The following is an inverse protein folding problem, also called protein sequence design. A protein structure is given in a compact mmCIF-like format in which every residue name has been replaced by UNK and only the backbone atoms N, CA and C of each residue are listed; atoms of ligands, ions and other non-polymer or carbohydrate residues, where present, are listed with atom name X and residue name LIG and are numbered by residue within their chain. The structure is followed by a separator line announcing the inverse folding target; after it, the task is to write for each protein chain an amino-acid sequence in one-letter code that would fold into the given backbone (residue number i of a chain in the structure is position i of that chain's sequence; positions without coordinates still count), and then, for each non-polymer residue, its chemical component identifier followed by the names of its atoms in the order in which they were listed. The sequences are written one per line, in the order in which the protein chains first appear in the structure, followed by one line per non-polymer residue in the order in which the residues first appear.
data_IF_146288114376
#
_entry.id   IF_146288114376
#
_cell.length_a   1.000
_cell.length_b   1.000
_cell.length_c   1.000
_cell.angle_alpha   90.00
_cell.angle_beta   90.00
_cell.angle_gamma   90.00
#
_symmetry.space_group_name_H-M   'P 1'
#
loop_
_entity.id
_entity.type
_entity.pdbx_description
1 polymer ?
#
# COMPACT_ATOMS: atom_id res chain seq x y z
N UNK A 1 -6.20 15.24 -40.12
CA UNK A 1 -6.87 15.39 -39.02
C UNK A 1 -6.25 16.62 -37.87
N UNK A 2 -7.01 17.55 -37.92
CA UNK A 2 -6.72 18.66 -36.87
C UNK A 2 -6.34 18.13 -35.96
N UNK A 3 -5.76 17.68 -34.29
CA UNK A 3 -6.09 17.49 -33.25
C UNK A 3 -6.66 18.84 -32.85
N UNK A 4 -7.77 18.23 -31.56
CA UNK A 4 -8.73 19.11 -30.91
C UNK A 4 -7.71 19.86 -30.45
N UNK A 5 -7.76 21.38 -29.96
CA UNK A 5 -6.85 22.07 -28.58
C UNK A 5 -7.41 21.53 -27.89
N UNK A 6 -6.63 21.03 -26.66
CA UNK A 6 -6.63 20.66 -25.67
C UNK A 6 -6.59 21.46 -24.48
N UNK A 7 -7.29 22.10 -23.80
CA UNK A 7 -6.79 22.98 -22.78
C UNK A 7 -5.24 22.75 -22.09
N UNK A 8 -4.49 21.67 -21.66
CA UNK A 8 -3.26 21.07 -21.40
C UNK A 8 -2.49 21.53 -22.25
N UNK A 9 -2.69 21.94 -23.74
CA UNK A 9 -1.87 22.43 -24.96
C UNK A 9 -1.18 23.78 -24.23
N UNK A 10 -1.86 24.43 -23.51
CA UNK A 10 -1.71 26.10 -23.89
C UNK A 10 -0.93 26.17 -22.03
N UNK A 11 -1.37 25.49 -20.82
CA UNK A 11 -0.72 24.64 -19.95
C UNK A 11 1.00 24.19 -20.08
N UNK A 12 1.21 23.42 -21.04
CA UNK A 12 2.57 22.35 -21.55
C UNK A 12 2.96 23.49 -22.19
N UNK A 13 2.48 24.30 -23.20
CA UNK A 13 3.36 25.22 -23.73
C UNK A 13 3.69 26.26 -23.08
N UNK A 14 2.84 27.22 -21.86
CA UNK A 14 3.91 27.86 -21.24
C UNK A 14 4.55 27.06 -20.24
N UNK A 15 4.94 25.92 -19.39
CA UNK A 15 5.29 25.18 -18.63
C UNK A 15 6.97 25.19 -19.35
N UNK A 16 6.97 24.60 -20.72
CA UNK A 16 8.36 24.43 -22.07
C UNK A 16 8.95 26.15 -21.90
N UNK A 17 7.93 27.17 -22.00
CA UNK A 17 8.51 28.56 -22.47
C UNK A 17 9.13 28.88 -21.22
N UNK A 18 8.78 28.89 -20.33
CA UNK A 18 9.17 28.99 -18.89
C UNK A 18 10.46 28.59 -18.19
N UNK A 19 10.55 27.06 -18.87
CA UNK A 19 11.60 26.18 -18.93
C UNK A 19 12.80 26.88 -19.37
N UNK A 20 12.55 27.19 -20.96
CA UNK A 20 13.55 27.57 -21.65
C UNK A 20 14.60 29.12 -20.96
N UNK A 21 12.91 29.69 -20.61
CA UNK A 21 13.40 31.06 -20.02
C UNK A 21 14.28 30.71 -18.92
N UNK A 22 14.48 29.75 -17.95
CA UNK A 22 14.93 29.53 -16.81
C UNK A 22 16.58 29.12 -16.97
N UNK A 23 16.82 28.58 -18.30
CA UNK A 23 17.84 27.66 -19.19
C UNK A 23 17.61 26.56 -19.06
N UNK A 24 16.65 25.69 -18.40
CA UNK A 24 16.31 24.37 -18.14
C UNK A 24 15.97 24.02 -20.10
N UNK A 25 17.07 22.90 -20.80
CA UNK A 25 17.19 22.68 -22.16
C UNK A 25 16.15 21.08 -21.80
N UNK A 26 14.73 21.25 -22.62
CA UNK A 26 14.14 20.09 -22.18
C UNK A 26 14.46 19.06 -23.45
N UNK A 27 15.29 18.42 -23.78
CA UNK A 27 15.53 17.75 -24.74
C UNK A 27 15.29 16.32 -24.88
N UNK A 28 15.28 15.79 -23.91
CA UNK A 28 14.84 14.06 -23.93
C UNK A 28 13.36 13.61 -22.84
N UNK A 29 13.18 12.68 -22.73
CA UNK A 29 11.89 12.09 -21.51
C UNK A 29 12.17 11.97 -20.32
N UNK A 30 13.48 12.37 -20.02
CA UNK A 30 14.12 12.21 -18.86
C UNK A 30 14.22 13.36 -18.44
N UNK A 31 14.96 14.60 -19.26
CA UNK A 31 14.63 16.19 -18.86
C UNK A 31 13.19 16.32 -18.47
N UNK A 32 12.12 16.25 -19.41
CA UNK A 32 10.91 16.46 -19.02
C UNK A 32 9.90 15.60 -17.98
N UNK A 33 11.04 14.48 -17.21
CA UNK A 33 10.35 13.52 -15.90
C UNK A 33 11.31 14.69 -14.89
N UNK A 34 12.17 14.57 -15.13
CA UNK A 34 12.62 15.83 -13.85
C UNK A 34 11.97 17.37 -13.70
N UNK A 35 11.87 17.48 -14.98
CA UNK A 35 11.07 19.23 -14.55
C UNK A 35 9.51 18.58 -14.06
N UNK A 36 8.91 17.67 -13.90
CA UNK A 36 7.84 17.14 -13.65
C UNK A 36 8.14 17.03 -12.13
N UNK A 37 9.20 16.65 -11.79
CA UNK A 37 9.47 15.81 -10.15
C UNK A 37 9.85 17.41 -9.67
N UNK A 38 10.35 18.43 -10.35
CA UNK A 38 10.30 19.75 -9.67
C UNK A 38 9.57 20.64 -9.42
N UNK A 39 8.55 20.51 -10.26
CA UNK A 39 6.96 21.18 -10.74
C UNK A 39 6.26 20.59 -9.27
N UNK A 40 5.91 19.36 -9.17
CA UNK A 40 5.43 18.38 -8.40
C UNK A 40 6.04 18.70 -6.79
N UNK A 41 7.57 19.18 -6.46
CA UNK A 41 8.03 19.29 -5.00
C UNK A 41 7.92 20.63 -4.92
N UNK A 42 7.93 21.74 -6.31
CA UNK A 42 7.20 23.11 -5.63
C UNK A 42 5.93 23.47 -5.44
N UNK A 43 5.06 22.70 -6.10
CA UNK A 43 3.08 22.38 -5.81
C UNK A 43 3.16 22.02 -4.62
N UNK A 44 4.02 20.80 -4.20
CA UNK A 44 3.92 20.33 -2.76
C UNK A 44 4.36 21.55 -1.29
N UNK A 45 5.53 21.99 -1.83
CA UNK A 45 5.83 23.00 -0.85
C UNK A 45 5.06 24.28 -1.09
N UNK A 46 4.61 24.89 -2.41
CA UNK A 46 3.20 26.00 -1.87
C UNK A 46 1.93 25.69 -0.72
N UNK A 47 1.89 24.26 -1.40
CA UNK A 47 0.44 23.58 -0.65
C UNK A 47 0.81 23.94 1.00
N UNK A 48 2.17 22.98 1.56
CA UNK A 48 2.14 22.82 2.45
C UNK A 48 2.46 24.59 3.68
N UNK A 49 3.13 25.53 2.63
CA UNK A 49 3.06 27.22 3.07
C UNK A 49 2.13 27.72 3.08
N UNK A 50 0.76 27.21 2.51
CA UNK A 50 -0.50 27.70 2.56
C UNK A 50 -1.28 26.94 4.13
N UNK A 51 -0.77 25.62 4.25
CA UNK A 51 -1.45 25.10 5.18
C UNK A 51 -0.46 25.96 6.85
N UNK A 52 0.72 26.50 6.67
CA UNK A 52 1.09 26.98 7.41
C UNK A 52 0.78 28.29 7.65
N UNK A 53 0.07 28.71 6.97
CA UNK A 53 -0.30 30.41 6.89
C UNK A 53 -2.12 30.08 7.57
N UNK A 54 -2.66 29.19 7.37
CA UNK A 54 -3.99 28.87 7.99
C UNK A 54 -3.90 28.19 9.26
N UNK A 55 -2.87 27.52 9.66
CA UNK A 55 -2.14 26.83 11.24
C UNK A 55 -1.95 28.70 11.89
N UNK A 56 -1.18 29.07 11.57
CA UNK A 56 -0.71 30.69 12.36
C UNK A 56 -1.96 31.67 12.30
N UNK A 57 -2.87 31.82 11.18
CA UNK A 57 -3.79 32.55 11.18
C UNK A 57 -3.12 34.20 10.21
N UNK A 58 -2.22 33.96 9.82
CA UNK A 58 -1.16 34.72 8.90
C UNK A 58 -0.16 34.74 8.14
N UNK A 59 -0.53 35.64 7.03
CA UNK A 59 0.67 35.19 5.83
C UNK A 59 2.13 36.22 6.39
N UNK A 60 3.22 34.87 5.23
CA UNK A 60 4.35 35.33 5.39
C UNK A 60 4.72 37.08 5.70
N UNK A 61 5.10 37.82 6.50
CA UNK A 61 6.05 38.82 6.42
C UNK A 61 4.45 39.78 7.40
N UNK A 62 3.48 38.89 7.42
CA UNK A 62 1.97 39.73 8.10
C UNK A 62 2.53 39.64 9.61
N UNK A 63 1.60 41.01 10.19
CA UNK A 63 1.36 40.92 11.31
C UNK A 63 1.08 39.55 11.89
N UNK A 64 1.95 39.83 12.92
CA UNK A 64 2.03 38.52 13.93
C UNK A 64 0.47 38.19 15.22
N UNK A 65 -0.58 37.00 14.90
CA UNK A 65 -1.64 37.30 15.20
C UNK A 65 -1.77 35.94 16.61
N UNK A 66 -0.62 35.38 16.33
CA UNK A 66 -0.31 34.10 17.42
C UNK A 66 0.46 33.92 18.44
N UNK A 67 0.89 33.40 19.47
CA UNK A 67 1.86 33.09 20.11
C UNK A 67 2.99 32.34 19.09
N UNK A 68 2.93 31.38 17.90
CA UNK A 68 3.93 30.99 17.39
C UNK A 68 4.14 31.30 15.89
N UNK A 69 5.24 31.38 15.84
CA UNK A 69 6.24 32.00 14.11
C UNK A 69 6.41 30.85 13.26
N UNK A 70 6.51 31.51 12.10
CA UNK A 70 7.50 30.64 11.54
C UNK A 70 8.45 30.38 11.62
N UNK A 71 9.67 29.07 11.25
CA UNK A 71 10.98 29.38 11.64
C UNK A 71 11.25 28.81 10.84
N UNK A 72 11.80 29.34 9.64
CA UNK A 72 12.10 28.66 8.48
C UNK A 72 11.16 27.26 7.77
N UNK A 73 12.24 26.75 6.77
CA UNK A 73 12.01 25.08 6.32
C UNK A 73 12.84 23.97 6.44
N UNK A 74 12.58 23.29 6.52
CA UNK A 74 13.73 21.85 6.73
C UNK A 74 13.33 21.01 5.09
N UNK A 75 13.94 20.60 4.30
CA UNK A 75 14.25 20.06 3.29
C UNK A 75 13.95 18.32 3.52
N UNK A 76 12.81 18.23 2.81
CA UNK A 76 12.55 16.48 2.67
C UNK A 76 12.83 15.80 1.09
N UNK A 77 12.89 15.20 1.26
CA UNK A 77 13.15 14.22 -0.36
C UNK A 77 12.01 13.18 -0.01
N UNK A 78 11.06 13.19 -1.23
CA UNK A 78 9.75 12.29 -1.07
C UNK A 78 10.13 11.43 -2.06
N UNK A 79 9.72 9.81 -1.82
CA UNK A 79 10.05 8.91 -3.19
C UNK A 79 8.32 8.55 -4.27
N UNK A 80 8.35 9.16 -5.17
CA UNK A 80 7.31 9.16 -5.81
C UNK A 80 7.88 8.28 -6.91
N UNK A 81 6.80 7.04 -7.61
CA UNK A 81 6.55 5.88 -7.83
C UNK A 81 6.77 6.25 -9.43
N UNK A 82 6.40 7.16 -9.98
CA UNK A 82 6.38 7.69 -11.24
C UNK A 82 7.43 9.14 -11.80
N UNK A 83 8.01 9.91 -10.62
CA UNK A 83 9.03 10.63 -11.07
C UNK A 83 10.19 10.68 -10.12
N UNK A 84 10.54 9.68 -8.99
CA UNK A 84 11.46 9.46 -8.29
C UNK A 84 11.82 9.99 -7.37
N UNK A 85 12.56 10.70 -7.26
CA UNK A 85 13.28 11.26 -6.15
C UNK A 85 12.68 12.82 -6.07
N UNK A 86 11.75 13.24 -5.01
CA UNK A 86 11.08 14.58 -5.41
C UNK A 86 11.61 15.21 -3.85
N UNK A 87 12.66 16.41 -4.09
CA UNK A 87 12.92 17.48 -2.99
C UNK A 87 11.96 18.72 -2.63
N UNK A 88 11.57 18.38 -1.56
CA UNK A 88 10.47 19.16 -0.89
C UNK A 88 10.75 20.00 -0.12
N UNK A 89 10.67 21.47 0.66
CA UNK A 89 10.75 22.30 1.42
C UNK A 89 9.65 22.71 2.50
N UNK A 90 9.53 21.87 3.93
CA UNK A 90 8.36 21.94 4.57
C UNK A 90 8.73 22.67 5.88
N UNK A 91 7.65 24.06 5.48
CA UNK A 91 7.57 25.16 6.54
C UNK A 91 7.76 24.18 8.47
N UNK A 92 8.24 25.56 8.69
CA UNK A 92 8.41 25.15 10.30
C UNK A 92 7.61 26.21 11.65
N UNK A 93 7.31 26.33 12.05
CA UNK A 93 6.90 26.79 13.19
C UNK A 93 7.74 26.80 14.45
N UNK A 94 8.12 27.65 15.07
CA UNK A 94 9.02 28.10 16.42
C UNK A 94 8.70 26.91 17.68
N UNK A 95 7.26 27.00 17.83
CA UNK A 95 6.98 25.73 18.92
C UNK A 95 6.59 24.29 18.72
N UNK A 96 6.88 23.92 17.45
CA UNK A 96 6.67 22.72 16.78
C UNK A 96 4.69 22.01 16.63
N UNK A 97 4.02 22.94 16.36
CA UNK A 97 2.73 22.65 17.05
C UNK A 97 2.54 22.46 15.35
N UNK A 98 2.91 22.72 14.50
CA UNK A 98 2.78 22.02 12.96
C UNK A 98 2.34 20.95 12.42
N UNK A 99 1.04 20.70 11.86
CA UNK A 99 1.53 19.21 11.67
C UNK A 99 0.42 19.34 10.25
N UNK A 100 1.27 18.97 9.59
CA UNK A 100 0.96 19.10 7.85
C UNK A 100 0.10 18.11 7.57
N UNK A 101 -0.64 18.20 6.84
CA UNK A 101 -1.84 16.94 6.07
C UNK A 101 -1.46 16.86 4.91
N UNK A 102 -0.80 18.12 3.93
CA UNK A 102 -0.79 17.25 2.59
C UNK A 102 0.50 16.26 2.52
N UNK A 103 1.64 16.53 3.15
CA UNK A 103 2.85 15.72 3.99
C UNK A 103 2.91 15.45 5.15
N UNK A 104 2.24 14.43 5.91
CA UNK A 104 2.42 14.03 7.39
C UNK A 104 4.05 14.13 7.64
N UNK A 105 4.12 14.10 8.94
CA UNK A 105 5.52 14.49 9.47
C UNK A 105 5.71 12.98 9.42
N UNK A 106 7.31 12.75 8.85
CA UNK A 106 7.99 11.98 8.60
C UNK A 106 7.59 10.87 7.36
N UNK A 107 6.76 11.07 7.00
CA UNK A 107 6.13 10.30 5.98
C UNK A 107 6.85 10.75 4.23
N UNK A 108 8.06 9.96 3.98
CA UNK A 108 8.59 10.20 2.68
C UNK A 108 7.86 9.62 1.69
N UNK A 109 7.08 8.96 1.45
CA UNK A 109 6.47 8.55 0.19
C UNK A 109 5.13 8.79 -0.23
N UNK A 110 5.11 9.47 -1.19
CA UNK A 110 3.85 9.23 -1.80
C UNK A 110 3.25 8.17 -2.53
N UNK A 111 1.78 8.05 -1.79
CA UNK A 111 0.86 7.27 -2.18
C UNK A 111 0.65 6.48 -3.70
N UNK A 112 0.48 5.30 -3.68
CA UNK A 112 0.13 4.52 -4.63
C UNK A 112 0.98 3.27 -5.16
N UNK A 113 1.88 3.14 -4.24
CA UNK A 113 2.95 1.80 -4.77
C UNK A 113 2.39 0.54 -3.85
N UNK A 114 1.99 0.51 -2.64
CA UNK A 114 1.51 -0.16 -1.97
C UNK A 114 0.61 -1.57 -2.40
N UNK A 115 0.31 -1.24 -3.43
CA UNK A 115 -1.13 -1.95 -3.87
C UNK A 115 0.20 -2.91 -5.38
N UNK A 116 1.10 -2.46 -5.50
CA UNK A 116 2.23 -2.77 -6.77
C UNK A 116 3.07 -4.01 -5.77
N UNK A 117 3.17 -3.48 -4.83
CA UNK A 117 3.91 -4.48 -3.51
C UNK A 117 3.29 -5.73 -3.41
N UNK A 118 1.70 -5.43 -2.67
CA UNK A 118 0.80 -6.32 -2.69
C UNK A 118 0.75 -7.39 -3.81
N UNK A 119 0.48 -6.69 -4.72
CA UNK A 119 0.13 -7.77 -6.35
C UNK A 119 1.49 -8.49 -6.53
N UNK A 120 2.64 -7.79 -6.39
CA UNK A 120 4.16 -8.49 -6.75
C UNK A 120 3.89 -10.02 -5.68
N UNK A 121 3.98 -9.74 -4.69
CA UNK A 121 3.97 -10.27 -3.13
C UNK A 121 2.96 -11.66 -3.42
N UNK A 122 1.86 -11.04 -3.58
CA UNK A 122 0.44 -12.09 -4.05
C UNK A 122 1.05 -13.21 -5.43
N UNK A 123 2.07 -12.67 -6.42
CA UNK A 123 2.18 -13.48 -7.49
C UNK A 123 3.76 -14.34 -7.04
N UNK A 124 4.09 -14.58 -5.77
CA UNK A 124 5.47 -15.16 -5.30
C UNK A 124 6.76 -14.63 -5.13
N UNK A 125 6.87 -13.35 -5.36
CA UNK A 125 7.68 -12.70 -5.32
C UNK A 125 8.69 -12.61 -3.87
N UNK A 126 9.89 -12.75 -3.42
CA UNK A 126 10.29 -12.72 -2.32
C UNK A 126 10.43 -11.44 -2.23
N UNK A 127 10.45 -10.39 -1.17
CA UNK A 127 11.07 -9.16 -0.69
C UNK A 127 12.25 -8.67 -1.49
N UNK A 128 13.35 -9.55 -1.47
CA UNK A 128 14.40 -8.96 -2.42
C UNK A 128 14.09 -9.18 -3.42
N UNK A 129 13.43 -9.54 -4.51
CA UNK A 129 12.62 -9.61 -5.87
C UNK A 129 12.40 -8.27 -6.26
N UNK A 130 11.56 -8.06 -5.31
CA UNK A 130 10.21 -6.95 -5.36
C UNK A 130 11.56 -5.63 -5.57
N UNK A 131 12.19 -5.73 -4.06
CA UNK A 131 13.08 -4.61 -4.01
C UNK A 131 13.78 -4.43 -5.60
N UNK A 132 14.56 -5.65 -6.16
CA UNK A 132 15.13 -5.66 -7.10
C UNK A 132 14.20 -4.60 -8.42
N UNK A 133 12.92 -5.42 -8.55
CA UNK A 133 12.42 -4.87 -9.41
C UNK A 133 12.02 -3.40 -9.30
N UNK A 134 11.58 -2.99 -8.29
CA UNK A 134 11.34 -1.84 -8.21
C UNK A 134 12.21 -0.33 -8.00
N UNK A 135 13.85 -1.26 -7.75
CA UNK A 135 15.14 -0.29 -8.50
C UNK A 135 14.88 -0.15 -9.85
N UNK A 136 15.03 -1.30 -10.49
CA UNK A 136 15.36 -1.64 -11.94
C UNK A 136 13.54 -0.39 -12.79
N UNK A 137 13.03 -0.79 -12.07
CA UNK A 137 11.81 -0.28 -13.14
C UNK A 137 11.23 1.53 -12.68
N UNK A 138 11.62 1.75 -11.56
CA UNK A 138 11.16 2.87 -10.60
C UNK A 138 11.99 4.14 -10.12
N UNK A 139 13.27 3.23 -10.26
CA UNK A 139 14.76 3.79 -9.29
C UNK A 139 14.64 3.99 -8.06
N UNK A 140 13.53 2.90 -7.53
CA UNK A 140 13.12 3.31 -6.16
C UNK A 140 14.49 2.60 -5.25
N UNK A 141 15.24 2.76 -4.26
CA UNK A 141 15.68 2.57 -3.79
C UNK A 141 14.44 1.76 -2.27
N UNK A 142 14.15 0.81 -1.82
CA UNK A 142 13.73 0.10 -0.40
C UNK A 142 14.28 -0.65 -0.04
N UNK A 143 14.39 -1.02 1.56
CA UNK A 143 14.44 -2.17 2.09
C UNK A 143 13.30 -2.82 1.59
N UNK A 144 13.88 -4.72 2.28
CA UNK A 144 13.11 -5.59 1.92
C UNK A 144 12.31 -5.73 3.61
N UNK A 145 12.80 -4.96 4.22
CA UNK A 145 11.90 -4.72 5.58
C UNK A 145 10.68 -3.70 5.28
N UNK A 146 10.81 -2.57 4.62
CA UNK A 146 9.76 -1.73 4.28
C UNK A 146 8.55 -2.60 3.55
N UNK A 147 9.43 -3.83 2.60
CA UNK A 147 8.05 -4.47 1.87
C UNK A 147 7.30 -5.18 2.35
N UNK A 148 8.32 -6.07 3.78
CA UNK A 148 7.47 -6.47 4.88
C UNK A 148 6.50 -5.51 5.74
N UNK A 149 6.83 -4.44 5.93
CA UNK A 149 5.81 -3.80 6.68
C UNK A 149 4.79 -3.45 5.99
N UNK A 150 4.80 -3.03 4.14
CA UNK A 150 3.44 -2.95 3.80
C UNK A 150 2.63 -4.34 3.14
N UNK A 151 3.25 -5.12 3.34
CA UNK A 151 2.46 -6.62 3.13
C UNK A 151 1.77 -6.99 4.91
N UNK A 152 2.44 -6.75 6.10
CA UNK A 152 2.16 -6.51 7.08
C UNK A 152 0.90 -5.94 7.35
N UNK A 153 0.54 -4.15 6.75
CA UNK A 153 -0.51 -3.83 7.01
C UNK A 153 -1.59 -4.08 6.34
N UNK A 154 -1.57 -5.30 5.78
CA UNK A 154 -3.05 -6.15 5.30
C UNK A 154 -3.73 -7.24 6.07
N UNK A 155 -2.64 -7.67 7.40
CA UNK A 155 -2.43 -8.07 8.25
C UNK A 155 -4.30 -8.56 8.74
N UNK A 156 -4.97 -7.05 9.19
CA UNK A 156 -6.24 -7.20 9.73
C UNK A 156 -7.13 -6.85 8.80
N UNK A 157 -6.97 -6.85 7.31
CA UNK A 157 -7.63 -7.18 6.69
C UNK A 157 -8.06 -8.80 6.37
N UNK A 158 -6.88 -9.25 6.61
CA UNK A 158 -6.41 -11.20 6.37
C UNK A 158 -8.00 -11.54 7.37
N UNK A 159 -7.33 -11.25 8.19
CA UNK A 159 -7.97 -11.61 9.86
C UNK A 159 -9.55 -10.99 9.76
N UNK A 160 -10.22 -10.08 9.12
CA UNK A 160 -11.24 -9.70 8.89
C UNK A 160 -12.21 -10.35 7.64
N UNK A 161 -11.30 -10.64 6.79
CA UNK A 161 -11.84 -11.84 5.75
C UNK A 161 -11.47 -13.25 6.27
N UNK A 162 -11.04 -13.53 7.23
CA UNK A 162 -10.91 -14.95 8.16
C UNK A 162 -12.27 -14.78 8.75
N UNK A 163 -12.70 -13.83 9.36
CA UNK A 163 -13.84 -14.20 10.07
C UNK A 163 -14.99 -13.56 9.33
N UNK A 164 -15.41 -13.33 7.90
CA UNK A 164 -16.34 -13.02 7.61
C UNK A 164 -17.69 -13.93 7.64
N UNK A 165 -18.52 -13.63 7.81
CA UNK A 165 -20.06 -14.26 7.65
C UNK A 165 -19.92 -15.03 6.48
N UNK A 166 -19.99 -16.11 6.54
CA UNK A 166 -20.79 -17.12 5.35
C UNK A 166 -21.94 -17.14 5.26
N UNK A 167 -22.26 -17.98 4.21
CA UNK A 167 -23.59 -17.97 3.46
C UNK A 167 -24.12 -19.63 4.63
N UNK A 168 -25.56 -19.84 5.05
CA UNK A 168 -26.10 -20.88 5.66
C UNK A 168 -26.28 -21.88 5.24
N UNK A 169 -25.69 -21.82 3.64
CA UNK A 169 -26.26 -23.49 2.88
C UNK A 169 -24.52 -23.62 2.06
N UNK A 170 -23.86 -24.50 1.98
CA UNK A 170 -22.96 -25.31 0.97
C UNK A 170 -23.62 -26.68 0.21
N UNK A 171 -23.55 -27.03 -0.97
CA UNK A 171 -23.79 -27.81 -1.82
C UNK A 171 -22.30 -28.65 -1.61
N UNK A 172 -21.65 -28.21 -1.75
CA UNK A 172 -20.10 -29.02 -1.38
C UNK A 172 -19.28 -28.44 -1.03
N UNK A 173 -18.79 -29.49 -0.19
CA UNK A 173 -17.31 -28.27 0.80
C UNK A 173 -16.13 -29.40 0.55
N UNK A 174 -14.98 -28.93 -0.05
CA UNK A 174 -13.78 -29.19 -0.22
C UNK A 174 -13.08 -29.51 1.27
N UNK A 175 -12.33 -30.28 2.09
CA UNK A 175 -11.46 -30.49 2.95
C UNK A 175 -9.98 -30.76 2.26
N UNK A 176 -9.17 -29.60 2.38
CA UNK A 176 -7.92 -30.61 1.46
C UNK A 176 -6.55 -29.88 2.51
N UNK A 177 -5.38 -30.04 2.33
CA UNK A 177 -4.53 -29.75 2.99
C UNK A 177 -2.98 -29.49 1.72
N UNK A 178 -2.72 -28.50 2.10
CA UNK A 178 -1.02 -28.29 1.68
C UNK A 178 -0.11 -28.12 2.55
N UNK A 179 1.25 -29.19 2.57
CA UNK A 179 2.61 -28.72 3.06
C UNK A 179 3.33 -28.09 2.66
N UNK A 180 3.36 -27.18 3.64
CA UNK A 180 4.29 -25.71 3.61
C UNK A 180 5.46 -26.03 4.63
N UNK A 181 6.71 -25.54 4.18
CA UNK A 181 7.84 -25.18 5.39
C UNK A 181 7.89 -24.29 6.56
N UNK A 182 7.30 -24.18 7.73
CA UNK A 182 7.41 -23.10 8.23
C UNK A 182 8.53 -23.30 9.34
N UNK A 183 9.36 -22.12 9.37
CA UNK A 183 10.62 -21.61 10.57
C UNK A 183 9.70 -21.07 11.40
N UNK A 184 9.37 -22.11 12.44
CA UNK A 184 9.33 -21.37 14.18
C UNK A 184 10.04 -20.30 14.52
N UNK A 185 9.47 -19.72 15.63
CA UNK A 185 10.33 -19.08 16.49
C UNK A 185 11.51 -19.83 17.41
N UNK A 186 12.06 -20.96 17.12
CA UNK A 186 13.28 -21.72 17.74
C UNK A 186 13.66 -21.68 16.41
N UNK A 187 13.88 -21.20 15.24
CA UNK A 187 14.87 -21.40 14.18
C UNK A 187 14.71 -22.59 13.44
N UNK A 188 13.81 -23.64 13.48
CA UNK A 188 13.91 -24.96 13.13
C UNK A 188 12.86 -24.67 12.18
N UNK A 189 13.25 -25.36 11.42
CA UNK A 189 12.09 -25.45 10.12
C UNK A 189 11.24 -26.53 9.77
N UNK A 190 10.09 -26.81 10.20
CA UNK A 190 9.27 -27.71 10.03
C UNK A 190 8.49 -28.31 9.13
N UNK A 191 7.76 -28.90 8.42
CA UNK A 191 6.51 -29.31 7.50
C UNK A 191 5.62 -29.16 8.52
N UNK A 192 4.74 -27.76 8.38
CA UNK A 192 2.84 -27.74 8.47
C UNK A 192 2.29 -28.34 7.55
N UNK A 193 0.85 -28.50 8.12
CA UNK A 193 -0.03 -28.98 7.18
C UNK A 193 -1.27 -27.64 7.11
N UNK A 194 -1.11 -26.77 5.87
CA UNK A 194 -2.56 -25.70 6.01
C UNK A 194 -3.62 -26.80 5.52
N UNK A 195 -4.45 -26.38 5.93
CA UNK A 195 -6.26 -26.88 5.49
C UNK A 195 -6.93 -26.01 5.13
N UNK A 196 -7.25 -26.79 4.27
CA UNK A 196 -8.31 -25.40 3.30
C UNK A 196 -9.35 -26.32 3.81
N UNK A 197 -10.91 -25.14 3.52
CA UNK A 197 -11.99 -25.92 3.35
C UNK A 197 -12.60 -24.55 1.70
N UNK A 198 -12.54 -25.26 0.95
CA UNK A 198 -13.36 -24.78 -0.48
C UNK A 198 -14.83 -25.08 -0.47
N UNK A 199 -15.63 -24.12 -0.48
CA UNK A 199 -17.17 -23.96 -0.60
C UNK A 199 -17.66 -24.09 -1.59
N UNK A 200 -18.41 -24.71 -2.12
CA UNK A 200 -19.61 -24.83 -3.59
C UNK A 200 -20.86 -24.22 -3.05
N UNK A 201 -21.48 -22.73 -3.36
CA UNK A 201 -22.61 -22.44 -2.74
C UNK A 201 -23.94 -22.77 -3.83
N UNK A 202 -24.77 -22.52 -2.98
CA UNK A 202 -26.48 -22.72 -3.97
C UNK A 202 -26.38 -22.74 -5.51
N UNK A 203 -25.38 -21.25 -5.68
CA UNK A 203 -25.60 -20.62 -7.12
C UNK A 203 -24.14 -21.52 -8.03
N UNK A 204 -23.75 -22.30 -7.89
CA UNK A 204 -22.40 -22.86 -8.10
C UNK A 204 -21.40 -22.14 -8.24
N UNK A 205 -21.11 -21.39 -7.00
CA UNK A 205 -19.30 -20.60 -7.01
C UNK A 205 -18.75 -21.07 -6.50
N UNK A 206 -17.35 -21.20 -6.35
CA UNK A 206 -16.70 -21.78 -5.76
C UNK A 206 -16.10 -20.11 -5.12
N UNK A 207 -15.44 -20.62 -3.64
CA UNK A 207 -15.13 -19.62 -2.53
C UNK A 207 -14.28 -20.26 -1.54
N UNK A 208 -13.38 -19.50 -0.77
CA UNK A 208 -12.70 -20.72 0.25
C UNK A 208 -13.16 -19.62 1.01
N UNK A 209 -13.98 -20.48 2.00
CA UNK A 209 -14.58 -20.47 3.56
C UNK A 209 -13.49 -19.99 4.43
N UNK A 210 -11.74 -20.77 4.56
CA UNK A 210 -11.28 -20.88 5.37
C UNK A 210 -10.16 -21.46 5.34
N UNK A 211 -9.10 -21.10 6.28
CA UNK A 211 -7.39 -21.78 5.82
C UNK A 211 -6.74 -21.52 7.44
N UNK A 212 -6.13 -22.75 7.85
CA UNK A 212 -5.75 -22.59 8.85
C UNK A 212 -4.71 -24.18 9.08
N UNK A 213 -3.69 -23.75 10.00
CA UNK A 213 -2.07 -23.64 9.79
C UNK A 213 -2.42 -24.98 11.30
N UNK A 214 -2.20 -26.55 10.70
CA UNK A 214 -2.46 -26.89 11.96
C UNK A 214 -0.84 -27.49 12.44
N UNK A 215 -0.68 -27.46 13.39
CA UNK A 215 0.71 -28.67 13.95
C UNK A 215 0.05 -29.75 14.51
N UNK A 216 -0.73 -30.43 14.30
CA UNK A 216 -1.29 -32.07 14.38
C UNK A 216 -2.49 -31.82 14.02
N UNK A 217 -2.73 -33.05 13.16
CA UNK A 217 -4.22 -33.42 12.96
C UNK A 217 -4.77 -34.44 14.08
N UNK A 218 -6.14 -33.97 14.45
CA UNK A 218 -7.05 -34.33 15.59
C UNK A 218 -8.42 -34.29 15.20
N UNK A 219 -9.14 -35.36 16.05
CA UNK A 219 -10.26 -35.03 15.84
C UNK A 219 -10.80 -33.57 16.78
N UNK A 220 -10.34 -33.02 17.68
CA UNK A 220 -10.86 -31.60 18.46
C UNK A 220 -9.90 -30.80 17.26
N UNK A 221 -8.81 -30.83 16.28
CA UNK A 221 -8.89 -29.79 15.27
C UNK A 221 -9.89 -29.52 14.44
N UNK A 222 -10.34 -30.48 14.04
CA UNK A 222 -11.63 -30.85 13.36
C UNK A 222 -12.85 -29.77 13.56
N UNK A 223 -13.16 -30.26 14.86
CA UNK A 223 -13.74 -29.80 15.52
C UNK A 223 -14.14 -28.44 16.08
N UNK A 224 -13.11 -28.07 15.82
CA UNK A 224 -12.44 -26.36 16.29
C UNK A 224 -13.01 -25.83 14.75
N UNK A 225 -12.34 -26.52 13.97
CA UNK A 225 -12.93 -25.46 11.70
C UNK A 225 -14.09 -25.92 11.64
N UNK A 226 -14.98 -26.86 11.79
CA UNK A 226 -16.42 -26.97 12.13
C UNK A 226 -17.26 -25.86 13.07
N UNK A 227 -16.53 -25.94 13.75
CA UNK A 227 -17.35 -25.13 15.14
C UNK A 227 -16.89 -23.46 14.68
N UNK A 228 -16.02 -23.03 13.99
CA UNK A 228 -15.82 -21.66 13.67
C UNK A 228 -16.38 -21.83 12.33
N UNK A 229 -16.91 -22.10 11.49
CA UNK A 229 -17.47 -22.55 10.33
C UNK A 229 -19.00 -22.31 10.43
N UNK A 230 -19.77 -22.99 11.33
CA UNK A 230 -20.92 -22.74 11.85
C UNK A 230 -21.24 -22.05 12.55
N UNK A 231 -20.62 -21.03 13.27
CA UNK A 231 -19.84 -19.34 14.16
C UNK A 231 -20.04 -18.45 12.87
N UNK A 232 -19.38 -18.51 11.81
CA UNK A 232 -19.54 -17.70 11.25
C UNK A 232 -20.81 -17.29 10.07
N UNK A 233 -21.83 -18.46 10.13
CA UNK A 233 -23.23 -18.78 9.64
C UNK A 233 -23.32 -20.14 8.88
N UNK A 234 -22.57 -20.94 8.54
CA UNK A 234 -22.81 -22.59 8.09
C UNK A 234 -23.83 -22.75 8.65
N UNK A 235 -24.87 -23.69 8.33
CA UNK A 235 -26.33 -24.21 9.19
C UNK A 235 -25.90 -25.75 8.28
N UNK A 236 -25.83 -25.09 6.91
CA UNK A 236 -25.80 -26.80 6.53
C UNK A 236 -24.92 -27.41 5.41
N UNK A 237 -24.44 -27.91 5.05
CA UNK A 237 -23.08 -28.50 3.95
C UNK A 237 -23.97 -30.13 3.46
N UNK A 238 -24.52 -30.13 2.17
CA UNK A 238 -25.41 -31.42 1.61
C UNK A 238 -24.14 -32.18 1.64
N UNK A 239 -22.89 -32.42 0.85
CA UNK A 239 -21.87 -32.91 0.57
C UNK A 239 -20.70 -32.60 1.02
N UNK A 240 -20.24 -33.34 2.34
CA UNK A 240 -18.68 -32.55 2.70
C UNK A 240 -17.17 -34.15 1.74
N UNK A 241 -16.45 -33.71 1.43
CA UNK A 241 -15.33 -34.12 0.60
C UNK A 241 -13.99 -33.93 1.38
N UNK A 242 -13.55 -34.97 1.82
CA UNK A 242 -12.34 -34.71 2.62
C UNK A 242 -11.06 -36.06 1.90
N UNK A 243 -10.03 -36.14 1.79
CA UNK A 243 -8.93 -36.69 2.22
C UNK A 243 -9.47 -38.02 3.15
N UNK A 244 -8.40 -38.90 3.04
CA UNK A 244 -8.09 -40.56 4.14
C UNK A 244 -7.77 -39.69 4.93
N UNK A 245 -7.36 -38.52 5.29
CA UNK A 245 -6.84 -38.30 6.90
C UNK A 245 -7.25 -37.40 7.50
N UNK A 246 -9.10 -37.16 7.78
CA UNK A 246 -9.56 -36.46 8.77
C UNK A 246 -10.55 -37.61 9.72
#
# INVERSE_FOLDING_TARGET
MKRKTDPLDSVAGQILENAKKSGLEINTAEDAENLMAHMLGRLLTQMLDGEMTNHLGYERGGKRVTENERNGHSSKTLKSSSLGNIRIDVPRDRKGEFEPRVVPKHKRQLAGFEDKVLALYARGLSTREIQGFLYDEYGMETSAEFISDVTDAILPEVEKWQNRPLDPFYTTVFFDAIRVKIRGDNGIVTPKAVHLALGVNAQGRKEVLGMWVADNESAKYWLKVFTELKNRGVSDILIAVTDEGV
#
